data_IF_264832960876
#
_entry.id   IF_264832960876
#
_cell.length_a   1.000
_cell.length_b   1.000
_cell.length_c   1.000
_cell.angle_alpha   90.00
_cell.angle_beta   90.00
_cell.angle_gamma   90.00
#
_symmetry.space_group_name_H-M   'P 1'
#
loop_
_entity.id
_entity.type
_entity.pdbx_description
1 polymer ?
#
# COMPACT_ATOMS: atom_id res chain seq x y z
N UNK A 1 30.75 13.75 23.57
CA UNK A 1 30.39 14.07 21.89
C UNK A 1 29.81 12.51 21.70
N UNK A 2 28.42 13.08 21.47
CA UNK A 2 27.63 11.90 21.14
C UNK A 2 26.79 12.23 19.21
N UNK A 3 27.48 11.61 18.74
CA UNK A 3 27.02 11.72 17.11
C UNK A 3 25.90 11.36 16.78
N UNK A 4 24.42 11.84 17.14
CA UNK A 4 22.86 11.02 16.71
C UNK A 4 23.27 11.01 15.39
N UNK A 5 23.46 9.88 15.15
CA UNK A 5 22.99 9.06 13.87
C UNK A 5 21.74 9.83 13.45
N UNK A 6 21.42 10.42 12.73
CA UNK A 6 19.98 10.87 12.06
C UNK A 6 19.98 9.51 11.18
N UNK A 7 18.99 8.18 12.23
CA UNK A 7 18.46 7.05 10.94
C UNK A 7 17.56 8.23 9.82
N UNK A 8 18.01 7.92 9.13
CA UNK A 8 17.19 8.56 7.58
C UNK A 8 15.97 7.73 7.69
N UNK A 9 14.78 8.35 8.26
CA UNK A 9 13.43 7.32 8.07
C UNK A 9 13.21 7.40 6.43
N UNK A 10 13.08 6.13 6.18
CA UNK A 10 13.14 5.49 4.96
C UNK A 10 11.46 5.82 4.39
N UNK A 11 11.20 6.05 3.22
CA UNK A 11 9.49 5.90 2.87
C UNK A 11 9.45 4.37 2.45
N UNK A 12 8.13 3.86 2.88
CA UNK A 12 7.28 2.84 2.89
C UNK A 12 6.11 2.87 1.98
N UNK A 13 6.41 1.85 1.34
CA UNK A 13 4.95 1.60 0.23
C UNK A 13 4.44 0.45 0.41
N UNK A 14 3.26 0.35 -0.17
CA UNK A 14 2.18 -0.47 -0.56
C UNK A 14 1.90 -0.61 -1.83
N UNK A 15 1.94 -1.48 -2.47
CA UNK A 15 1.83 -1.87 -4.27
C UNK A 15 0.97 -2.44 -4.28
N UNK A 16 -0.42 -1.63 -4.81
CA UNK A 16 -1.30 -2.91 -5.35
C UNK A 16 -1.64 -3.14 -6.98
N UNK A 17 -1.90 -3.78 -7.18
CA UNK A 17 -1.98 -4.62 -8.69
C UNK A 17 -3.63 -5.05 -8.93
N UNK A 18 -3.85 -3.83 -10.17
CA UNK A 18 -5.12 -3.54 -11.05
C UNK A 18 -5.19 -4.62 -12.02
N UNK A 19 -5.65 -6.03 -12.07
CA UNK A 19 -5.65 -7.03 -13.22
C UNK A 19 -6.43 -6.45 -14.20
N UNK A 20 -6.46 -7.20 -15.62
CA UNK A 20 -7.59 -7.09 -16.13
C UNK A 20 -8.53 -8.30 -16.02
N UNK A 21 -8.05 -9.63 -15.39
CA UNK A 21 -8.40 -10.82 -14.64
C UNK A 21 -8.12 -11.09 -13.51
N UNK A 22 -8.63 -12.42 -13.16
CA UNK A 22 -7.68 -12.76 -11.43
C UNK A 22 -6.27 -13.31 -12.25
N UNK A 23 -5.62 -12.69 -11.53
CA UNK A 23 -4.12 -13.34 -11.32
C UNK A 23 -3.89 -15.08 -11.31
N UNK A 24 -3.16 -15.93 -11.95
CA UNK A 24 -2.72 -16.98 -11.66
C UNK A 24 -2.04 -17.06 -10.55
N UNK A 25 -1.80 -17.80 -9.45
CA UNK A 25 -0.09 -17.60 -8.10
C UNK A 25 0.89 -17.47 -9.29
N UNK A 26 1.57 -18.21 -10.41
CA UNK A 26 2.38 -17.66 -11.31
C UNK A 26 2.62 -15.98 -11.72
N UNK A 27 1.30 -15.91 -12.45
CA UNK A 27 1.23 -14.46 -12.76
C UNK A 27 1.42 -13.19 -11.41
N UNK A 28 0.96 -14.23 -10.34
CA UNK A 28 1.05 -12.80 -9.39
C UNK A 28 2.23 -13.07 -8.74
N UNK A 29 2.81 -14.27 -8.40
CA UNK A 29 4.39 -14.54 -7.74
C UNK A 29 5.64 -13.89 -8.66
N UNK A 30 5.35 -13.51 -10.35
CA UNK A 30 6.48 -12.70 -11.26
C UNK A 30 6.37 -11.67 -10.89
N UNK A 31 5.09 -11.02 -10.82
CA UNK A 31 5.15 -9.76 -10.62
C UNK A 31 5.82 -9.21 -8.97
N UNK A 32 5.45 -9.82 -8.19
CA UNK A 32 5.27 -9.35 -6.74
C UNK A 32 6.90 -9.32 -6.60
N UNK A 33 7.50 -10.73 -6.64
CA UNK A 33 8.76 -10.73 -6.55
C UNK A 33 9.25 -9.97 -7.08
N UNK A 34 9.46 -9.60 -8.88
CA UNK A 34 10.25 -8.59 -9.76
C UNK A 34 10.19 -7.34 -8.81
N UNK A 35 8.75 -6.97 -8.36
CA UNK A 35 8.88 -5.70 -7.34
C UNK A 35 10.03 -5.70 -5.96
N UNK A 36 9.38 -6.51 -5.37
CA UNK A 36 9.94 -6.88 -3.67
C UNK A 36 11.52 -7.37 -4.26
N UNK A 37 12.10 -7.92 -5.06
CA UNK A 37 13.18 -7.83 -5.65
C UNK A 37 14.31 -7.03 -6.11
N UNK A 38 13.75 -5.62 -6.48
CA UNK A 38 13.70 -4.66 -7.14
C UNK A 38 13.85 -3.74 -5.96
N UNK A 39 12.85 -3.77 -5.11
CA UNK A 39 12.65 -2.35 -4.38
C UNK A 39 13.52 -2.68 -2.79
N UNK A 40 14.23 -3.36 -2.88
CA UNK A 40 14.79 -3.60 -1.47
C UNK A 40 13.62 -3.85 -0.19
N UNK A 41 13.96 -3.04 1.21
CA UNK A 41 13.06 -2.85 1.93
C UNK A 41 11.98 -1.98 2.50
N UNK A 42 11.78 -1.11 1.04
CA UNK A 42 10.70 0.46 0.69
C UNK A 42 9.54 -0.37 0.26
N UNK A 43 9.08 -1.68 0.06
CA UNK A 43 8.00 -1.87 -0.24
C UNK A 43 7.39 -3.24 1.12
N UNK A 44 6.49 -2.66 1.67
CA UNK A 44 5.43 -3.56 2.75
C UNK A 44 5.16 -4.65 2.38
N UNK A 45 4.49 -3.95 1.09
CA UNK A 45 3.47 -5.56 0.44
C UNK A 45 3.03 -5.09 -1.10
N UNK A 46 2.67 -6.45 -1.91
CA UNK A 46 2.20 -5.79 -3.07
C UNK A 46 0.81 -6.52 -2.84
N UNK A 47 -0.33 -6.74 -3.50
CA UNK A 47 -1.54 -6.95 -3.08
C UNK A 47 -2.63 -7.11 -4.47
N UNK A 48 -3.15 -7.76 -5.04
CA UNK A 48 -3.72 -7.76 -6.27
C UNK A 48 -5.15 -7.61 -5.74
N UNK A 49 -5.64 -5.85 -6.22
CA UNK A 49 -6.86 -5.72 -6.19
C UNK A 49 -8.09 -5.92 -7.52
N UNK A 50 -9.17 -6.20 -7.32
CA UNK A 50 -9.96 -5.67 -8.36
C UNK A 50 -10.46 -4.45 -8.15
N UNK A 51 -10.15 -3.30 -9.20
CA UNK A 51 -10.64 -2.51 -8.68
C UNK A 51 -12.48 -1.83 -9.13
N UNK A 52 -12.39 -1.75 -7.94
CA UNK A 52 -14.05 -1.13 -8.06
C UNK A 52 -14.08 0.11 -8.34
N UNK A 53 -15.57 0.39 -8.55
CA UNK A 53 -16.17 1.58 -9.74
C UNK A 53 -15.62 2.83 -8.97
N UNK A 54 -15.87 2.83 -7.56
CA UNK A 54 -15.69 4.63 -6.68
C UNK A 54 -13.91 4.21 -6.87
N UNK A 55 -13.29 3.45 -6.68
CA UNK A 55 -11.74 3.42 -6.60
C UNK A 55 -11.60 3.91 -8.06
N UNK A 56 -11.80 3.73 -9.39
CA UNK A 56 -11.88 4.00 -10.35
C UNK A 56 -11.83 5.72 -10.53
N UNK A 57 -12.78 5.93 -10.16
CA UNK A 57 -13.64 7.22 -10.19
C UNK A 57 -12.47 8.19 -9.26
N UNK A 58 -12.60 8.18 -7.85
CA UNK A 58 -11.34 8.79 -7.36
C UNK A 58 -10.06 8.60 -7.89
N UNK A 59 -9.29 7.47 -8.94
CA UNK A 59 -8.28 7.77 -9.34
C UNK A 59 -8.05 8.70 -10.82
N UNK A 60 -9.50 8.77 -11.20
CA UNK A 60 -9.55 9.54 -12.35
C UNK A 60 -9.51 11.01 -11.89
N UNK A 61 -10.06 11.23 -10.59
CA UNK A 61 -9.99 12.31 -9.84
C UNK A 61 -8.55 13.18 -9.34
N UNK A 62 -7.87 11.69 -8.79
CA UNK A 62 -6.60 12.27 -8.31
C UNK A 62 -5.18 11.96 -9.92
N UNK A 63 -5.35 11.53 -10.80
CA UNK A 63 -4.71 11.89 -11.70
C UNK A 63 -5.43 11.64 -13.24
N UNK A 64 -6.17 12.87 -13.20
CA UNK A 64 -6.95 13.50 -14.32
C UNK A 64 -6.29 13.67 -15.89
N UNK A 65 -4.98 13.99 -15.68
CA UNK A 65 -3.84 13.58 -16.92
C UNK A 65 -3.96 11.86 -17.35
N UNK A 66 -4.00 11.09 -16.40
CA UNK A 66 -3.58 9.90 -16.63
C UNK A 66 -4.86 8.58 -17.07
N UNK A 67 -4.66 7.96 -17.93
CA UNK A 67 -5.82 7.29 -19.02
C UNK A 67 -5.71 5.78 -17.71
N UNK A 68 -6.78 5.63 -16.97
CA UNK A 68 -6.86 5.03 -15.91
C UNK A 68 -7.34 3.55 -16.73
N UNK A 69 -6.48 2.75 -17.35
CA UNK A 69 -6.60 1.09 -17.45
C UNK A 69 -5.91 -0.10 -16.99
N UNK A 70 -6.74 -1.50 -17.27
CA UNK A 70 -6.15 -2.28 -16.45
C UNK A 70 -5.41 -3.18 -17.62
N UNK A 71 -4.31 -4.02 -17.39
CA UNK A 71 -3.67 -3.74 -15.83
C UNK A 71 -2.43 -2.66 -15.54
N UNK A 72 -3.01 -2.41 -14.39
CA UNK A 72 -2.07 -1.25 -13.57
C UNK A 72 -1.68 -1.47 -12.25
N UNK A 73 -0.87 -0.52 -12.07
CA UNK A 73 -0.31 -0.54 -10.67
C UNK A 73 -0.40 0.87 -9.87
N UNK A 74 -0.86 1.17 -8.50
CA UNK A 74 -0.85 2.01 -7.64
C UNK A 74 0.41 1.43 -6.51
N UNK A 75 0.72 3.11 -6.38
CA UNK A 75 2.03 3.03 -5.16
C UNK A 75 1.55 4.13 -4.13
N UNK A 76 1.22 3.45 -3.36
CA UNK A 76 1.20 4.22 -1.96
C UNK A 76 1.95 4.15 -0.74
N UNK A 77 1.60 5.23 -0.26
CA UNK A 77 3.00 5.58 1.22
C UNK A 77 2.30 4.72 2.38
N UNK A 78 3.25 3.79 2.44
CA UNK A 78 2.63 3.15 3.76
C UNK A 78 2.76 4.20 5.01
N UNK A 79 1.90 4.45 5.86
CA UNK A 79 1.68 4.92 7.14
C UNK A 79 1.85 4.53 8.50
N UNK A 80 2.65 4.05 8.91
CA UNK A 80 2.79 2.95 10.32
C UNK A 80 2.53 3.79 11.40
N UNK A 81 1.83 5.02 11.36
CA UNK A 81 1.52 5.95 12.66
C UNK A 81 0.08 5.68 12.18
N UNK A 82 -0.71 6.18 11.32
CA UNK A 82 -1.88 6.26 11.09
C UNK A 82 -2.11 4.67 10.94
N UNK A 83 -1.25 3.34 10.60
CA UNK A 83 -2.14 2.63 10.99
C UNK A 83 -2.33 2.01 12.17
N UNK A 84 -1.58 2.29 13.08
CA UNK A 84 -0.92 2.63 14.69
C UNK A 84 -2.61 2.99 15.48
N UNK A 85 -2.88 3.90 14.70
CA UNK A 85 -4.03 5.02 15.38
C UNK A 85 -5.25 4.39 14.86
N UNK A 86 -5.51 3.56 13.64
CA UNK A 86 -6.83 3.60 13.27
C UNK A 86 -7.17 2.33 14.05
N UNK A 87 -5.99 1.35 14.29
CA UNK A 87 -6.29 -0.01 14.91
C UNK A 87 -6.29 0.40 16.58
N UNK A 88 -5.53 1.54 16.95
CA UNK A 88 -6.19 1.86 18.72
C UNK A 88 -7.70 2.27 18.99
N UNK A 89 -8.56 2.82 17.19
CA UNK A 89 -9.40 3.08 17.72
C UNK A 89 -10.72 2.39 17.10
N UNK A 90 -10.21 0.93 15.87
CA UNK A 90 -10.97 0.27 16.21
C UNK A 90 -11.06 -0.82 17.79
N UNK A 91 -10.12 -1.32 18.23
CA UNK A 91 -9.63 -1.26 19.45
C UNK A 91 -10.53 -0.83 21.04
N UNK A 92 -10.37 0.61 20.62
CA UNK A 92 -11.41 1.33 21.57
C UNK A 92 -12.92 1.45 21.37
N UNK A 93 -12.98 0.88 20.13
CA UNK A 93 -14.82 0.33 19.64
C UNK A 93 -15.00 -0.76 19.94
N UNK A 94 -14.12 -1.45 20.00
CA UNK A 94 -14.30 -2.92 20.86
C UNK A 94 -13.59 -3.37 22.47
N UNK A 95 -13.24 -1.80 23.11
CA UNK A 95 -13.12 -1.95 23.92
C UNK A 95 -13.64 -3.77 25.12
N UNK A 96 -14.78 -3.92 24.76
CA UNK A 96 -15.10 -5.11 25.66
C UNK A 96 -14.76 -6.02 25.14
N UNK A 97 -14.84 -6.74 23.91
CA UNK A 97 -14.06 -7.53 22.50
C UNK A 97 -12.67 -7.63 23.06
N UNK A 98 -12.25 -6.72 23.23
CA UNK A 98 -10.22 -6.47 23.82
C UNK A 98 -10.04 -7.23 25.01
N UNK A 99 -11.13 -6.27 25.80
CA UNK A 99 -10.39 -7.13 27.28
C UNK A 99 -10.58 -8.47 27.47
N UNK A 100 -11.46 -8.98 26.70
CA UNK A 100 -11.85 -10.32 26.67
C UNK A 100 -10.88 -11.44 25.13
N UNK A 101 -10.08 -10.64 24.65
CA UNK A 101 -8.93 -11.07 24.02
C UNK A 101 -9.71 -11.67 22.91
N UNK A 102 -10.93 -11.15 22.30
CA UNK A 102 -12.13 -11.60 21.32
C UNK A 102 -11.96 -10.89 20.57
N UNK A 103 -11.50 -9.95 19.50
CA UNK A 103 -11.53 -9.17 18.72
C UNK A 103 -10.74 -10.08 17.36
N UNK A 104 -11.34 -10.51 16.84
CA UNK A 104 -10.99 -11.20 15.41
C UNK A 104 -9.93 -10.72 14.62
N UNK A 105 -8.96 -11.29 14.64
CA UNK A 105 -8.13 -11.51 12.89
C UNK A 105 -8.62 -10.66 11.78
N UNK A 106 -9.61 -11.04 11.26
CA UNK A 106 -10.28 -10.31 10.69
C UNK A 106 -10.57 -9.08 10.39
N UNK A 107 -10.58 -8.33 11.86
CA UNK A 107 -11.10 -6.81 12.27
C UNK A 107 -9.79 -5.52 12.20
N UNK A 108 -8.36 -6.91 12.23
CA UNK A 108 -7.38 -6.02 12.02
C UNK A 108 -6.85 -5.97 10.53
N UNK A 109 -7.18 -6.95 9.56
CA UNK A 109 -6.71 -7.18 8.46
C UNK A 109 -7.66 -5.78 7.81
N UNK A 110 -8.95 -6.05 8.02
CA UNK A 110 -10.18 -4.58 7.63
C UNK A 110 -9.15 -3.00 7.73
N UNK A 111 -8.98 -3.21 8.92
CA UNK A 111 -7.89 -2.32 9.32
C UNK A 111 -6.81 -1.75 8.51
N UNK A 112 -5.94 -2.66 8.01
CA UNK A 112 -4.77 -2.64 7.46
C UNK A 112 -4.91 -2.45 5.82
N UNK A 113 -5.71 -3.07 5.63
CA UNK A 113 -6.08 -3.03 4.37
C UNK A 113 -7.05 -1.48 3.88
N UNK A 114 -7.53 -1.14 5.02
CA UNK A 114 -7.85 0.46 4.52
C UNK A 114 -6.85 1.23 4.46
N UNK A 115 -5.95 1.16 5.44
CA UNK A 115 -4.75 2.13 5.89
C UNK A 115 -3.64 1.90 4.47
N UNK A 116 -3.57 0.35 4.21
CA UNK A 116 -2.77 0.52 2.83
C UNK A 116 -2.67 1.45 1.90
N UNK A 117 -4.27 0.78 1.40
CA UNK A 117 -4.41 1.17 0.13
C UNK A 117 -5.78 2.30 -0.22
N UNK A 118 -5.28 2.98 1.38
CA UNK A 118 -5.91 4.90 1.31
C UNK A 118 -5.78 5.65 0.26
N UNK A 119 -6.61 5.82 -0.66
CA UNK A 119 -6.72 6.62 -1.96
C UNK A 119 -5.63 7.82 -2.12
N UNK A 120 -5.80 8.86 -0.63
CA UNK A 120 -5.32 9.79 0.18
C UNK A 120 -3.75 9.92 -0.50
N UNK A 121 -3.52 8.40 -0.19
CA UNK A 121 -2.28 7.76 0.34
C UNK A 121 -1.65 7.77 -0.89
N UNK A 122 -2.31 6.77 -2.12
CA UNK A 122 -1.59 6.86 -3.43
C UNK A 122 -0.98 8.24 -4.09
N UNK A 123 0.39 7.96 -4.37
CA UNK A 123 1.26 8.62 -5.05
C UNK A 123 1.64 8.75 -6.46
N UNK A 124 1.49 7.57 -7.04
CA UNK A 124 1.90 7.28 -8.74
C UNK A 124 1.11 6.30 -8.72
N UNK A 125 0.73 6.18 -10.15
CA UNK A 125 -0.09 5.34 -11.19
C UNK A 125 0.74 4.75 -12.32
N UNK A 126 0.35 3.68 -12.81
CA UNK A 126 1.00 3.41 -13.80
C UNK A 126 0.73 2.03 -14.63
N UNK A 127 0.35 2.02 -15.97
CA UNK A 127 0.55 0.42 -16.76
C UNK A 127 1.70 -0.21 -16.63
N UNK A 128 2.92 0.22 -16.31
CA UNK A 128 4.66 -0.04 -16.31
C UNK A 128 5.59 0.03 -15.05
N UNK A 129 5.31 -1.74 -14.78
CA UNK A 129 6.18 -2.41 -13.46
C UNK A 129 7.34 -1.49 -13.50
N UNK A 130 7.76 -1.41 -14.48
CA UNK A 130 9.61 -0.89 -14.53
C UNK A 130 9.32 0.89 -13.67
N UNK A 131 8.30 1.57 -14.12
CA UNK A 131 8.23 2.54 -13.68
C UNK A 131 7.82 3.05 -12.33
N UNK A 132 7.31 1.52 -11.49
CA UNK A 132 7.11 1.48 -9.81
C UNK A 132 8.30 1.53 -9.42
N UNK A 133 8.92 0.48 -10.20
CA UNK A 133 10.51 0.38 -9.58
C UNK A 133 11.61 1.49 -9.14
N UNK A 134 11.14 2.31 -10.78
CA UNK A 134 12.25 3.66 -10.59
C UNK A 134 11.39 4.42 -9.54
N UNK A 135 10.40 4.35 -9.25
CA UNK A 135 9.42 5.38 -8.73
C UNK A 135 9.88 5.07 -7.23
N UNK A 136 10.05 4.10 -6.47
CA UNK A 136 10.64 3.75 -5.55
C UNK A 136 11.70 3.82 -5.31
N UNK A 137 12.77 3.62 -6.26
CA UNK A 137 13.84 3.97 -6.02
C UNK A 137 14.25 5.63 -6.00
N UNK A 138 13.47 6.48 -6.84
CA UNK A 138 13.89 7.63 -6.80
C UNK A 138 13.27 8.52 -4.68
N UNK A 139 11.97 7.85 -4.83
CA UNK A 139 11.57 8.03 -3.54
C UNK A 139 11.69 7.50 -2.15
N UNK A 140 12.90 6.68 -2.26
CA UNK A 140 13.00 5.62 -1.22
C UNK A 140 13.68 6.35 0.26
N UNK A 141 13.93 8.03 0.33
CA UNK A 141 14.47 8.75 1.61
C UNK A 141 13.49 9.89 1.75
N UNK A 142 13.23 10.01 2.44
CA UNK A 142 12.53 11.45 3.30
C UNK A 142 13.33 12.34 2.84
N UNK A 143 13.11 13.35 2.25
CA UNK A 143 14.08 14.49 2.08
C UNK A 143 13.89 15.61 2.56
#
# INVERSE_FOLDING_TARGET
>A
MFFNKKETKENLFCIAIFPEKELSDEEYDNQSNKILDAAEENVVVVTEIEPQRDMIEELQMKFPQTKIEVPSYGVYKFDSEKLDEETKKMEKMHKWKKFFNNIHPDEYLIVEHKVMYDMNQILFYTTDINKVISYIHENKKIV
#
